data_IF_507115017407
#
_entry.id   IF_507115017407
#
_cell.length_a   1.000
_cell.length_b   1.000
_cell.length_c   1.000
_cell.angle_alpha   90.00
_cell.angle_beta   90.00
_cell.angle_gamma   90.00
#
_symmetry.space_group_name_H-M   'P 1'
#
loop_
_entity.id
_entity.type
_entity.pdbx_description
1 polymer ?
#
# COMPACT_ATOMS: atom_id res chain seq x y z
N UNK A 1 7.70 -36.11 45.50
CA UNK A 1 8.22 -36.26 44.22
C UNK A 1 7.47 -36.81 43.48
N UNK A 2 7.01 -36.76 42.57
CA UNK A 2 6.76 -35.93 41.34
C UNK A 2 5.73 -34.83 41.10
N UNK A 3 6.31 -33.50 40.84
CA UNK A 3 5.81 -32.26 40.23
C UNK A 3 5.56 -32.49 39.05
N UNK A 4 4.68 -32.23 38.31
CA UNK A 4 4.56 -32.51 36.52
C UNK A 4 3.99 -31.32 36.14
N UNK A 5 4.98 -30.12 35.39
CA UNK A 5 5.11 -28.94 35.21
C UNK A 5 4.91 -29.02 33.62
N UNK A 6 3.61 -28.93 33.48
CA UNK A 6 3.03 -28.85 32.16
C UNK A 6 3.55 -27.28 31.71
N UNK A 7 4.44 -27.34 31.10
CA UNK A 7 4.52 -25.95 30.35
C UNK A 7 4.12 -26.06 28.94
N UNK A 8 3.22 -24.86 28.79
CA UNK A 8 2.24 -24.73 27.69
C UNK A 8 2.97 -23.64 26.82
N UNK A 9 3.93 -24.04 25.94
CA UNK A 9 4.12 -23.20 25.17
C UNK A 9 3.38 -23.06 23.81
N UNK A 10 2.57 -21.49 24.22
CA UNK A 10 1.31 -20.97 23.43
C UNK A 10 2.66 -20.30 22.37
N UNK A 11 2.48 -21.29 21.19
CA UNK A 11 2.76 -20.90 20.27
C UNK A 11 2.04 -20.53 19.09
N UNK A 12 2.39 -19.09 18.60
CA UNK A 12 1.69 -18.29 17.67
C UNK A 12 1.62 -18.37 16.21
N UNK A 13 1.43 -18.61 15.29
CA UNK A 13 -0.37 -18.58 15.18
C UNK A 13 -1.15 -19.80 15.56
N UNK A 14 -1.81 -19.39 16.50
CA UNK A 14 -2.75 -20.71 16.87
C UNK A 14 -3.91 -20.88 15.65
N UNK A 15 -3.73 -22.45 14.82
CA UNK A 15 -4.33 -22.36 13.70
C UNK A 15 -5.73 -22.95 14.61
N UNK A 16 -6.68 -22.26 14.14
CA UNK A 16 -8.40 -23.01 14.27
C UNK A 16 -9.16 -22.67 13.28
N UNK A 17 -8.98 -23.10 11.78
CA UNK A 17 -9.96 -23.62 10.81
C UNK A 17 -11.19 -23.82 11.15
N UNK A 18 -11.98 -22.43 11.06
CA UNK A 18 -13.71 -21.91 10.79
C UNK A 18 -14.12 -22.87 9.31
N UNK A 19 -15.07 -23.95 9.45
CA UNK A 19 -15.81 -24.06 8.62
C UNK A 19 -16.30 -23.02 7.52
N UNK A 20 -16.69 -23.05 6.49
CA UNK A 20 -16.80 -22.06 5.73
C UNK A 20 -15.72 -20.70 5.20
N UNK A 21 -14.76 -20.48 5.74
CA UNK A 21 -13.40 -19.78 5.23
C UNK A 21 -13.03 -20.16 4.14
N UNK A 22 -12.65 -19.07 3.36
CA UNK A 22 -11.65 -19.54 1.94
C UNK A 22 -10.09 -19.78 2.37
N UNK A 23 -9.84 -20.70 2.07
CA UNK A 23 -8.90 -21.38 1.92
C UNK A 23 -7.53 -20.53 1.40
N UNK A 24 -7.81 -19.42 1.32
CA UNK A 24 -6.31 -18.35 1.11
C UNK A 24 -7.26 -16.65 1.13
N UNK A 25 -6.09 -16.06 1.54
CA UNK A 25 -6.74 -14.76 1.95
C UNK A 25 -5.31 -13.57 1.14
N UNK A 26 -5.89 -12.48 0.34
CA UNK A 26 -4.70 -12.18 -0.04
C UNK A 26 -4.41 -10.76 0.58
N UNK A 27 -3.42 -10.23 1.52
CA UNK A 27 -3.46 -8.96 2.00
C UNK A 27 -2.48 -7.94 0.69
N UNK A 28 -3.68 -7.04 1.25
CA UNK A 28 -2.85 -5.90 0.05
C UNK A 28 -2.95 -4.72 1.03
N UNK A 29 -1.36 -4.39 1.26
CA UNK A 29 -0.52 -3.97 2.05
C UNK A 29 -0.22 -2.63 1.87
N UNK A 30 -0.70 -1.35 2.45
CA UNK A 30 -0.79 0.03 2.05
C UNK A 30 0.10 1.03 3.04
N UNK A 31 1.27 0.42 3.89
CA UNK A 31 2.14 1.18 4.51
C UNK A 31 2.86 2.04 3.65
N UNK A 32 3.13 1.53 2.72
CA UNK A 32 4.07 2.54 1.80
C UNK A 32 3.62 3.48 1.33
N UNK A 33 2.02 3.92 1.08
CA UNK A 33 1.44 5.23 0.64
C UNK A 33 0.57 5.34 1.71
N UNK A 34 -0.45 4.95 2.23
CA UNK A 34 -1.25 5.34 3.02
C UNK A 34 -0.46 5.08 4.92
N UNK A 35 -0.04 4.29 5.05
CA UNK A 35 0.65 4.22 6.51
C UNK A 35 1.91 5.81 6.17
N UNK A 36 2.49 5.80 5.30
CA UNK A 36 4.03 6.93 5.12
C UNK A 36 2.75 8.40 4.82
N UNK A 37 1.72 8.34 4.04
CA UNK A 37 0.90 9.80 4.05
C UNK A 37 0.98 10.44 4.95
N UNK A 38 0.24 9.77 6.56
CA UNK A 38 0.27 10.11 7.78
C UNK A 38 1.15 10.98 8.59
N UNK A 39 2.58 10.23 8.03
CA UNK A 39 3.73 10.36 9.09
C UNK A 39 4.38 12.05 8.71
N UNK A 40 4.45 12.44 10.48
CA UNK A 40 4.72 13.86 10.41
C UNK A 40 6.30 14.03 9.88
N UNK A 41 7.45 13.17 10.03
CA UNK A 41 8.67 13.00 9.11
C UNK A 41 8.69 12.66 7.76
N UNK A 42 9.05 13.07 6.75
CA UNK A 42 9.16 12.72 5.16
C UNK A 42 10.48 11.85 5.08
N UNK A 43 9.79 10.35 4.61
CA UNK A 43 10.92 9.45 4.44
C UNK A 43 11.63 9.72 3.55
N UNK A 44 12.97 8.96 3.35
CA UNK A 44 13.87 9.38 2.13
C UNK A 44 13.17 8.49 1.12
N UNK A 45 13.29 8.37 -0.20
CA UNK A 45 12.99 7.94 -1.37
C UNK A 45 13.64 6.17 -1.03
N UNK A 46 15.21 5.92 -0.68
CA UNK A 46 16.10 5.21 -0.40
C UNK A 46 15.25 4.42 0.46
N UNK A 47 14.79 4.75 1.46
CA UNK A 47 14.24 4.13 2.71
C UNK A 47 12.63 3.93 2.27
N UNK A 48 11.67 4.37 1.31
CA UNK A 48 10.48 3.82 1.19
C UNK A 48 10.45 2.53 0.02
N UNK A 49 11.61 2.42 -0.94
CA UNK A 49 12.16 2.07 -1.51
C UNK A 49 12.49 0.42 -1.42
N UNK A 50 13.31 0.18 0.20
CA UNK A 50 13.85 -0.77 0.51
C UNK A 50 12.94 -1.24 2.00
N UNK A 51 12.11 -0.52 2.23
CA UNK A 51 10.60 -0.80 2.41
C UNK A 51 9.87 -1.82 1.86
N UNK A 52 9.64 -1.34 1.04
CA UNK A 52 8.66 -2.03 0.18
C UNK A 52 9.25 -3.55 -0.52
N UNK A 53 10.50 -3.53 -0.67
CA UNK A 53 11.58 -4.57 -0.64
C UNK A 53 11.69 -5.55 0.45
N UNK A 54 11.62 -4.99 2.14
CA UNK A 54 11.17 -6.29 2.92
C UNK A 54 9.90 -6.63 2.90
N UNK A 55 9.07 -5.54 2.89
CA UNK A 55 7.49 -6.16 2.52
C UNK A 55 7.06 -7.45 1.72
N UNK A 56 8.39 -7.27 0.84
CA UNK A 56 8.40 -8.19 -0.51
C UNK A 56 8.48 -9.30 0.33
N UNK A 57 9.74 -9.46 0.85
CA UNK A 57 10.11 -10.59 1.66
C UNK A 57 10.20 -11.07 2.83
N UNK A 58 9.18 -10.33 3.00
CA UNK A 58 8.09 -11.14 4.43
C UNK A 58 7.23 -11.85 3.70
N UNK A 59 6.97 -12.18 2.32
CA UNK A 59 6.01 -12.76 1.88
C UNK A 59 4.48 -12.11 1.34
N UNK A 60 4.76 -10.38 1.43
CA UNK A 60 4.22 -9.92 0.29
C UNK A 60 3.62 -10.23 -0.75
N UNK A 61 2.25 -10.53 -1.42
CA UNK A 61 2.68 -9.94 -2.96
C UNK A 61 1.54 -9.07 -3.64
N UNK A 62 1.31 -8.21 -3.14
CA UNK A 62 0.48 -6.85 -3.62
C UNK A 62 0.66 -5.63 -2.31
N UNK A 63 1.32 -4.79 -2.57
CA UNK A 63 1.76 -4.00 -1.73
C UNK A 63 1.59 -2.17 -2.70
N UNK A 64 0.60 -1.34 -2.22
CA UNK A 64 0.32 0.00 -2.61
C UNK A 64 1.50 0.71 -2.67
N UNK A 65 2.60 1.40 -3.57
CA UNK A 65 4.03 1.84 -3.39
C UNK A 65 3.51 2.41 -3.06
N UNK A 66 2.94 3.85 -3.82
CA UNK A 66 3.08 5.16 -3.77
C UNK A 66 1.89 6.36 -4.38
N UNK A 67 1.65 7.12 -4.58
CA UNK A 67 0.14 8.04 -5.29
C UNK A 67 0.88 9.01 -5.52
N UNK A 68 0.70 9.45 -7.13
CA UNK A 68 0.73 10.05 -8.04
C UNK A 68 -0.43 11.30 -7.31
N UNK A 69 -0.51 11.42 -6.14
CA UNK A 69 -1.29 12.94 -5.99
C UNK A 69 -0.92 14.16 -6.06
N UNK A 70 -1.45 15.67 -5.53
CA UNK A 70 -0.68 16.36 -5.82
C UNK A 70 0.25 16.61 -4.76
N UNK A 71 1.49 16.95 -4.91
CA UNK A 71 2.42 17.22 -3.88
C UNK A 71 2.40 18.28 -2.89
N UNK A 72 1.54 19.80 -3.24
CA UNK A 72 1.07 20.62 -2.53
C UNK A 72 0.20 19.80 -1.42
N UNK A 73 -0.91 19.06 -1.68
CA UNK A 73 -1.77 18.47 -1.11
C UNK A 73 -1.46 17.28 0.26
N UNK A 74 -0.21 16.45 -0.54
CA UNK A 74 0.29 14.99 0.06
C UNK A 74 1.98 15.18 -0.07
N UNK A 75 2.50 16.13 0.70
CA UNK A 75 4.03 16.48 0.53
C UNK A 75 4.93 14.83 0.87
N UNK A 76 4.23 14.23 1.19
CA UNK A 76 5.18 12.65 1.88
C UNK A 76 4.88 11.93 1.04
N UNK A 77 4.44 11.98 -0.30
CA UNK A 77 4.72 11.07 -1.75
C UNK A 77 5.55 12.00 -2.99
N UNK A 78 5.58 13.37 -2.58
CA UNK A 78 5.90 13.96 -3.82
C UNK A 78 7.39 13.06 -4.70
N UNK A 79 7.52 12.24 -4.17
CA UNK A 79 8.83 11.87 -4.77
C UNK A 79 8.36 10.00 -5.42
N UNK A 80 6.98 10.16 -5.71
CA UNK A 80 6.41 9.12 -6.40
C UNK A 80 7.09 8.35 -7.39
N UNK A 81 7.20 9.55 -8.20
CA UNK A 81 8.12 8.63 -9.78
C UNK A 81 9.49 8.18 -9.24
N UNK A 82 10.38 8.73 -8.12
CA UNK A 82 11.45 7.88 -8.05
C UNK A 82 11.94 6.82 -7.11
N UNK A 83 11.00 6.92 -6.26
CA UNK A 83 10.43 5.99 -5.40
C UNK A 83 10.06 4.37 -6.56
N UNK A 84 9.00 4.61 -7.53
CA UNK A 84 8.24 3.66 -8.28
C UNK A 84 9.77 2.70 -9.27
N UNK A 85 10.71 4.24 -9.55
CA UNK A 85 11.65 3.55 -10.17
C UNK A 85 12.78 2.90 -9.61
N UNK A 86 12.74 3.60 -8.16
CA UNK A 86 14.06 2.57 -7.23
C UNK A 86 13.16 1.33 -7.12
N UNK A 87 12.44 1.27 -6.71
CA UNK A 87 11.97 -0.37 -6.39
C UNK A 87 11.59 -1.07 -7.45
N UNK A 88 11.52 -0.89 -8.83
CA UNK A 88 11.51 -1.50 -10.10
C UNK A 88 10.18 -2.65 -10.38
N UNK A 89 10.04 -3.28 -11.28
CA UNK A 89 9.58 -4.20 -11.63
C UNK A 89 10.22 -5.84 -10.63
N UNK A 90 9.42 -6.16 -9.59
CA UNK A 90 9.31 -7.47 -8.88
C UNK A 90 8.42 -8.54 -9.46
N UNK A 91 9.34 -9.73 -9.82
CA UNK A 91 8.40 -10.82 -10.26
C UNK A 91 7.61 -10.99 -9.76
N UNK A 92 6.20 -11.85 -9.95
CA UNK A 92 4.98 -12.03 -9.36
C UNK A 92 4.74 -11.20 -8.53
N UNK A 93 4.97 -9.88 -8.02
CA UNK A 93 4.34 -8.80 -7.09
C UNK A 93 3.91 -7.57 -7.75
N UNK A 94 2.45 -7.63 -7.30
CA UNK A 94 1.81 -6.60 -7.88
C UNK A 94 2.06 -5.49 -6.95
N UNK A 95 2.43 -4.21 -7.82
CA UNK A 95 2.79 -2.97 -7.31
C UNK A 95 1.79 -1.86 -7.88
N UNK A 96 0.60 -1.79 -7.10
CA UNK A 96 -0.38 -0.86 -7.48
C UNK A 96 -0.29 0.83 -6.86
N UNK A 97 -0.42 1.79 -7.44
CA UNK A 97 -0.21 3.03 -7.08
C UNK A 97 -1.17 3.83 -7.57
N UNK A 98 -1.46 4.97 -6.42
CA UNK A 98 -3.01 5.88 -6.09
C UNK A 98 -3.39 6.56 -7.67
N UNK A 99 -4.02 6.59 -8.30
CA UNK A 99 -3.99 7.52 -9.10
C UNK A 99 -5.35 8.58 -9.22
N UNK A 100 -5.40 9.27 -8.16
CA UNK A 100 -6.99 10.29 -8.26
C UNK A 100 -7.47 10.51 -9.57
N UNK A 101 -6.70 11.21 -10.43
CA UNK A 101 -7.30 11.84 -11.78
C UNK A 101 -6.07 11.47 -12.99
N UNK A 102 -6.87 12.25 -14.31
CA UNK A 102 -6.00 12.05 -15.33
C UNK A 102 -4.40 12.37 -15.31
N UNK A 103 -4.54 13.13 -15.20
CA UNK A 103 -2.67 13.90 -14.83
C UNK A 103 -1.85 12.81 -14.05
N UNK A 104 -2.29 12.94 -12.69
CA UNK A 104 -2.06 11.68 -12.29
C UNK A 104 -1.43 10.43 -12.86
N UNK A 105 -2.58 10.27 -13.55
CA UNK A 105 -2.39 8.56 -14.80
C UNK A 105 -1.12 8.74 -15.76
N UNK A 106 -1.41 10.22 -16.33
CA UNK A 106 0.09 10.57 -16.63
C UNK A 106 1.52 10.53 -16.50
N UNK A 107 1.41 10.54 -15.06
CA UNK A 107 2.70 10.75 -14.14
C UNK A 107 3.15 9.33 -14.10
N UNK A 108 2.05 8.66 -13.72
CA UNK A 108 2.22 7.05 -13.38
C UNK A 108 2.59 6.34 -14.48
N UNK A 109 2.08 6.80 -15.82
CA UNK A 109 2.23 5.63 -17.08
C UNK A 109 3.53 6.16 -16.82
N UNK A 110 3.90 7.27 -17.28
CA UNK A 110 5.57 7.79 -17.49
C UNK A 110 6.82 7.36 -16.36
N UNK A 111 5.96 7.00 -15.24
CA UNK A 111 7.16 6.59 -14.14
C UNK A 111 6.96 4.84 -14.52
N UNK A 112 6.44 4.18 -15.47
CA UNK A 112 6.32 3.06 -15.70
C UNK A 112 5.25 2.11 -14.57
N UNK A 113 4.18 2.97 -14.25
CA UNK A 113 3.79 1.98 -13.18
C UNK A 113 2.21 1.11 -14.42
N UNK A 114 2.44 -0.25 -13.93
CA UNK A 114 1.38 -1.32 -14.29
C UNK A 114 0.03 -1.25 -14.38
N UNK A 115 -0.14 -1.24 -12.60
CA UNK A 115 -0.92 -1.52 -11.87
C UNK A 115 -1.67 0.20 -11.07
N UNK A 116 -2.62 0.90 -11.24
CA UNK A 116 -3.47 1.82 -10.46
C UNK A 116 -4.19 1.20 -10.02
N UNK A 117 -4.71 2.12 -8.59
CA UNK A 117 -5.50 2.21 -7.70
C UNK A 117 -6.53 3.44 -7.71
N UNK A 118 -7.51 3.74 -7.68
CA UNK A 118 -8.38 4.73 -8.25
C UNK A 118 -9.48 4.33 -7.04
N UNK A 119 -9.73 5.32 -6.25
CA UNK A 119 -10.95 5.93 -5.24
C UNK A 119 -12.10 6.48 -5.99
N UNK A 120 -13.27 6.05 -5.73
CA UNK A 120 -14.75 6.92 -5.75
C UNK A 120 -15.09 7.22 -4.35
N UNK A 121 -15.48 8.54 -4.24
CA UNK A 121 -16.23 8.60 -2.95
C UNK A 121 -18.07 8.38 -3.31
N UNK A 122 -18.50 7.61 -2.33
CA UNK A 122 -19.57 7.11 -2.18
C UNK A 122 -20.88 8.59 -1.78
N UNK A 123 -19.88 9.79 -1.36
CA UNK A 123 -20.61 10.65 -1.54
C UNK A 123 -20.19 12.03 -2.14
N UNK A 124 -21.00 12.90 -2.72
CA UNK A 124 -20.88 14.08 -3.33
C UNK A 124 -19.69 14.94 -2.52
N UNK A 125 -20.41 15.37 -0.91
CA UNK A 125 -19.31 16.39 -0.30
C UNK A 125 -17.84 15.40 -0.15
N UNK A 126 -17.51 14.51 -0.40
CA UNK A 126 -16.34 13.84 -0.02
C UNK A 126 -15.30 13.81 -1.60
N UNK A 127 -15.93 13.52 -3.21
CA UNK A 127 -15.53 13.97 -3.97
C UNK A 127 -15.12 15.03 -4.32
N UNK A 128 -15.99 16.19 -3.70
CA UNK A 128 -15.54 17.23 -4.01
C UNK A 128 -14.07 18.14 -3.33
N UNK A 129 -14.28 17.34 -2.08
CA UNK A 129 -13.05 18.35 -1.59
C UNK A 129 -11.56 17.15 -1.49
N UNK A 130 -11.60 15.61 -2.09
CA UNK A 130 -10.63 15.49 -2.52
C UNK A 130 -10.02 15.12 -3.86
N UNK A 131 -11.25 15.33 -5.02
CA UNK A 131 -11.10 15.05 -6.40
C UNK A 131 -10.64 16.29 -7.37
N UNK A 132 -11.14 17.47 -6.52
CA UNK A 132 -11.37 18.99 -6.94
C UNK A 132 -12.50 18.71 -8.67
N UNK A 133 -13.65 17.61 -8.31
CA UNK A 133 -14.31 17.81 -9.21
C UNK A 133 -15.61 17.16 -8.69
N UNK A 134 -16.60 17.60 -9.37
CA UNK A 134 -17.91 17.79 -9.00
C UNK A 134 -18.48 16.37 -9.93
N UNK A 135 -19.23 15.20 -9.72
CA UNK A 135 -19.61 13.96 -10.22
C UNK A 135 -20.71 14.27 -11.65
N UNK A 136 -19.98 15.74 -12.41
CA UNK A 136 -20.45 16.25 -13.27
C UNK A 136 -19.21 16.47 -14.47
N UNK A 137 -18.51 16.18 -15.49
CA UNK A 137 -17.83 16.45 -16.38
C UNK A 137 -16.56 16.42 -16.00
#
# INVERSE_FOLDING_TARGET
MTSETTSSTDALPRIAPQRGMPEQVRIYEVGPRDGLQAEAVRVPTAVKAEFVRRLVEAGLTTIEVTSFVSPRWIPQLDDAHEVLTAVGPLDGIHLPVLVPNERGLERALAAGAREIAVFASATESFAKNNLARDMAG
#
